data_IF_624976654025
#
_entry.id   IF_624976654025
#
_cell.length_a   1.000
_cell.length_b   1.000
_cell.length_c   1.000
_cell.angle_alpha   90.00
_cell.angle_beta   90.00
_cell.angle_gamma   90.00
#
_symmetry.space_group_name_H-M   'P 1'
#
loop_
_entity.id
_entity.type
_entity.pdbx_description
1 polymer ?
#
# COMPACT_ATOMS: atom_id res chain seq x y z
N UNK A 1 -27.69 -21.33 10.29
CA UNK A 1 -27.27 -21.48 8.79
C UNK A 1 -26.86 -20.29 8.56
N UNK A 2 -27.91 -20.06 7.74
CA UNK A 2 -28.01 -18.26 7.17
C UNK A 2 -27.20 -16.93 8.19
N UNK A 3 -27.09 -17.00 9.12
CA UNK A 3 -26.39 -16.32 10.30
C UNK A 3 -25.52 -16.36 10.08
N UNK A 4 -24.80 -17.89 10.50
CA UNK A 4 -23.43 -17.84 10.53
C UNK A 4 -22.43 -17.94 9.32
N UNK A 5 -23.34 -17.89 8.19
CA UNK A 5 -22.92 -17.74 6.95
C UNK A 5 -22.84 -15.64 6.95
N UNK A 6 -23.61 -15.38 6.75
CA UNK A 6 -23.44 -13.74 7.15
C UNK A 6 -22.69 -12.82 7.83
N UNK A 7 -22.47 -13.87 9.21
CA UNK A 7 -21.22 -13.67 9.82
C UNK A 7 -20.08 -13.50 9.34
N UNK A 8 -19.66 -14.91 8.65
CA UNK A 8 -18.32 -15.25 7.86
C UNK A 8 -18.19 -14.01 6.61
N UNK A 9 -19.19 -14.08 6.00
CA UNK A 9 -19.03 -13.15 5.02
C UNK A 9 -19.16 -11.76 5.20
N UNK A 10 -19.50 -11.07 6.64
CA UNK A 10 -19.05 -9.93 6.73
C UNK A 10 -17.34 -9.62 7.37
N UNK A 11 -17.41 -10.61 7.95
CA UNK A 11 -15.99 -11.00 8.30
C UNK A 11 -14.79 -11.32 6.84
N UNK A 12 -15.18 -11.68 5.69
CA UNK A 12 -14.24 -11.46 4.70
C UNK A 12 -14.43 -10.05 3.91
N UNK A 13 -15.98 -9.43 4.08
CA UNK A 13 -16.22 -7.87 3.52
C UNK A 13 -15.28 -7.21 4.23
N UNK A 14 -15.36 -7.42 5.63
CA UNK A 14 -14.17 -6.47 6.33
C UNK A 14 -12.74 -6.63 6.16
N UNK A 15 -12.33 -7.78 5.96
CA UNK A 15 -10.92 -7.94 5.53
C UNK A 15 -10.42 -7.25 4.12
N UNK A 16 -11.40 -7.92 3.38
CA UNK A 16 -11.43 -7.59 2.08
C UNK A 16 -11.42 -5.81 1.58
N UNK A 17 -12.80 -5.35 2.10
CA UNK A 17 -12.81 -3.44 2.26
C UNK A 17 -11.46 -2.80 2.94
N UNK A 18 -10.83 -3.23 3.97
CA UNK A 18 -10.11 -2.71 4.94
C UNK A 18 -8.39 -2.95 3.75
N UNK A 19 -8.28 -4.34 2.91
CA UNK A 19 -6.94 -4.15 1.89
C UNK A 19 -7.29 -3.10 1.00
N UNK A 20 -8.86 -3.37 0.19
CA UNK A 20 -8.65 -2.90 -0.83
C UNK A 20 -8.91 -1.14 -0.58
N UNK A 21 -9.74 -0.63 0.19
CA UNK A 21 -10.49 0.68 0.35
C UNK A 21 -10.09 1.58 1.61
N UNK A 22 -9.71 0.57 2.91
CA UNK A 22 -9.39 0.84 4.35
C UNK A 22 -10.95 1.17 4.75
N UNK A 23 -10.74 1.57 6.11
CA UNK A 23 -11.54 1.28 7.22
C UNK A 23 -13.07 1.48 6.76
N UNK A 24 -13.33 2.89 6.16
CA UNK A 24 -14.09 3.15 6.19
C UNK A 24 -15.07 2.28 5.05
N UNK A 25 -14.62 2.18 3.92
CA UNK A 25 -15.05 1.24 3.01
C UNK A 25 -15.82 -0.40 3.36
N UNK A 26 -14.42 -0.96 4.47
CA UNK A 26 -14.37 -2.20 4.95
C UNK A 26 -15.98 -1.94 5.76
N UNK A 27 -16.72 -1.25 6.72
CA UNK A 27 -17.39 -1.11 7.32
C UNK A 27 -18.90 -0.86 6.40
N UNK A 28 -18.71 -0.24 5.58
CA UNK A 28 -20.04 -0.01 3.79
C UNK A 28 -19.96 -1.17 3.66
N UNK A 29 -19.09 -1.97 3.33
CA UNK A 29 -19.68 -3.15 3.10
C UNK A 29 -20.16 -4.37 4.01
N UNK A 30 -19.30 -3.82 5.37
CA UNK A 30 -20.23 -5.13 6.33
C UNK A 30 -21.86 -4.66 6.80
N UNK A 31 -21.79 -3.46 6.22
CA UNK A 31 -23.12 -2.96 6.59
C UNK A 31 -24.42 -3.29 5.51
N UNK A 32 -23.40 -3.47 4.21
CA UNK A 32 -24.18 -4.12 3.02
C UNK A 32 -24.21 -5.18 2.99
N UNK A 33 -23.71 -6.67 3.87
CA UNK A 33 -23.75 -7.74 3.77
C UNK A 33 -24.53 -8.20 4.52
N UNK A 34 -24.70 -7.24 6.18
CA UNK A 34 -25.77 -7.48 7.34
C UNK A 34 -26.59 -7.09 6.37
N UNK A 35 -27.20 -6.34 5.73
CA UNK A 35 -28.49 -5.91 5.45
C UNK A 35 -28.98 -7.11 4.53
N UNK A 36 -28.36 -7.48 3.43
CA UNK A 36 -28.55 -8.33 2.61
C UNK A 36 -29.07 -9.07 3.22
N UNK A 37 -27.98 -9.47 3.67
CA UNK A 37 -28.14 -11.42 4.69
C UNK A 37 -29.62 -10.90 5.75
N UNK A 38 -29.82 -9.87 6.24
CA UNK A 38 -31.01 -9.69 6.86
C UNK A 38 -32.45 -9.69 6.21
N UNK A 39 -32.26 -9.16 5.45
CA UNK A 39 -33.30 -9.12 4.07
C UNK A 39 -33.50 -10.89 3.70
N UNK A 40 -32.35 -11.63 3.10
CA UNK A 40 -32.44 -12.79 2.80
C UNK A 40 -33.28 -13.50 3.99
N UNK A 41 -32.48 -13.60 5.28
CA UNK A 41 -33.33 -14.35 6.53
C UNK A 41 -34.98 -14.12 6.61
N UNK A 42 -35.21 -12.58 6.57
CA UNK A 42 -36.39 -12.10 6.35
C UNK A 42 -37.49 -13.29 5.58
N UNK A 43 -37.32 -12.86 4.64
CA UNK A 43 -38.06 -13.27 2.86
C UNK A 43 -37.58 -14.67 3.14
N UNK A 44 -36.69 -16.04 3.84
CA UNK A 44 -36.73 -17.48 4.22
C UNK A 44 -37.58 -17.89 5.07
N UNK A 45 -37.95 -16.48 6.31
CA UNK A 45 -38.83 -16.98 7.04
C UNK A 45 -40.37 -17.02 6.99
N UNK A 46 -40.66 -15.60 6.47
CA UNK A 46 -41.75 -15.18 6.42
C UNK A 46 -42.76 -15.63 5.19
N UNK A 47 -41.47 -16.41 4.41
CA UNK A 47 -42.62 -16.60 3.03
C UNK A 47 -42.38 -18.04 2.55
N UNK A 48 -43.76 -18.40 2.87
CA UNK A 48 -43.97 -20.07 2.16
C UNK A 48 -44.15 -20.38 0.89
N UNK A 49 -44.79 -19.21 0.12
CA UNK A 49 -45.77 -19.40 -0.98
C UNK A 49 -45.03 -19.10 -2.44
N UNK A 50 -44.35 -18.15 -2.35
CA UNK A 50 -43.96 -17.28 -3.57
C UNK A 50 -42.19 -17.56 -3.56
N UNK A 51 -42.45 -18.88 -4.54
CA UNK A 51 -40.69 -19.41 -5.31
C UNK A 51 -39.74 -18.13 -6.08
N UNK A 52 -41.00 -16.94 -6.58
CA UNK A 52 -40.42 -15.91 -7.60
C UNK A 52 -39.68 -14.97 -6.59
N UNK A 53 -40.09 -14.95 -5.81
CA UNK A 53 -39.60 -13.77 -4.73
C UNK A 53 -38.49 -14.17 -4.31
N UNK A 54 -38.20 -15.63 -3.99
CA UNK A 54 -37.11 -15.98 -2.81
C UNK A 54 -36.22 -16.17 -3.80
N UNK A 55 -36.12 -16.44 -5.18
CA UNK A 55 -35.20 -16.77 -6.32
C UNK A 55 -34.71 -15.16 -6.69
N UNK A 56 -35.56 -14.01 -6.83
CA UNK A 56 -35.09 -12.75 -6.98
C UNK A 56 -34.55 -12.45 -5.92
N UNK A 57 -34.87 -12.68 -4.85
CA UNK A 57 -33.91 -12.13 -3.23
C UNK A 57 -32.58 -12.98 -3.24
N UNK A 58 -32.67 -13.98 -3.35
CA UNK A 58 -31.81 -14.93 -3.44
C UNK A 58 -30.52 -14.45 -4.25
N UNK A 59 -31.02 -13.65 -5.66
CA UNK A 59 -29.96 -13.92 -6.75
C UNK A 59 -29.55 -12.40 -6.59
N UNK A 60 -30.49 -11.07 -5.72
CA UNK A 60 -29.80 -9.95 -5.37
C UNK A 60 -28.86 -10.01 -4.42
N UNK A 61 -28.87 -11.23 -3.54
CA UNK A 61 -28.41 -11.30 -2.52
C UNK A 61 -26.44 -12.68 -3.11
N UNK A 62 -27.11 -12.94 -4.04
CA UNK A 62 -25.79 -13.89 -4.07
C UNK A 62 -24.90 -12.61 -5.14
N UNK A 63 -25.46 -11.92 -6.47
CA UNK A 63 -24.97 -10.54 -6.92
C UNK A 63 -24.10 -9.84 -6.60
N UNK A 64 -25.06 -9.53 -4.92
CA UNK A 64 -24.41 -8.42 -4.22
C UNK A 64 -23.01 -8.73 -3.23
N UNK A 65 -23.33 -10.40 -2.93
CA UNK A 65 -21.75 -10.99 -2.06
C UNK A 65 -20.83 -11.66 -3.44
N UNK A 66 -20.98 -11.50 -4.58
CA UNK A 66 -20.32 -11.94 -5.73
C UNK A 66 -19.41 -9.99 -6.09
N UNK A 67 -20.21 -9.35 -5.82
CA UNK A 67 -19.68 -7.97 -6.27
C UNK A 67 -19.04 -7.96 -5.46
N UNK A 68 -19.12 -7.73 -3.96
CA UNK A 68 -18.41 -7.31 -2.57
C UNK A 68 -17.02 -8.47 -2.58
N UNK A 69 -17.18 -10.00 -3.04
CA UNK A 69 -15.95 -10.93 -2.83
C UNK A 69 -15.40 -10.91 -4.47
N UNK A 70 -15.67 -10.63 -5.15
CA UNK A 70 -15.23 -10.55 -6.82
C UNK A 70 -14.98 -9.15 -7.69
N UNK A 71 -15.31 -8.13 -6.65
CA UNK A 71 -14.76 -6.80 -7.75
C UNK A 71 -13.92 -6.92 -7.37
N UNK A 72 -13.08 -7.22 -8.70
CA UNK A 72 -11.58 -7.08 -8.90
C UNK A 72 -10.63 -4.96 -8.63
N UNK A 73 -10.01 -5.13 -7.54
CA UNK A 73 -9.62 -3.56 -7.70
C UNK A 73 -9.54 -2.89 -8.75
N UNK A 74 -9.45 -3.71 -10.10
CA UNK A 74 -9.28 -3.12 -11.73
C UNK A 74 -10.22 -1.61 -11.88
N UNK A 75 -11.61 -2.02 -11.02
CA UNK A 75 -12.50 -1.02 -11.44
C UNK A 75 -13.17 0.11 -11.09
N UNK A 76 -11.47 0.98 -10.25
CA UNK A 76 -11.39 2.61 -10.09
C UNK A 76 -10.05 2.39 -10.06
N UNK A 77 -9.56 3.66 -10.95
CA UNK A 77 -8.45 3.48 -11.59
C UNK A 77 -7.28 4.20 -10.22
N UNK A 78 -7.95 4.97 -8.88
CA UNK A 78 -7.59 5.95 -8.04
C UNK A 78 -7.81 4.59 -6.89
N UNK A 79 -8.19 3.43 -6.92
CA UNK A 79 -7.63 2.34 -5.65
C UNK A 79 -6.76 1.32 -6.29
N UNK A 80 -6.87 1.23 -7.33
CA UNK A 80 -5.43 0.54 -8.55
C UNK A 80 -4.60 0.92 -8.32
N UNK A 81 -4.10 2.91 -8.40
CA UNK A 81 -3.27 3.63 -7.98
C UNK A 81 -2.85 3.33 -6.71
N UNK A 82 -3.37 3.47 -5.36
CA UNK A 82 -3.33 3.64 -3.84
C UNK A 82 -2.75 2.25 -4.12
N UNK A 83 -3.14 1.00 -4.16
CA UNK A 83 -2.49 -0.13 -4.17
C UNK A 83 -1.43 -0.43 -4.71
N UNK A 84 -0.86 0.25 -5.65
CA UNK A 84 0.46 0.01 -6.67
C UNK A 84 1.08 1.43 -5.38
N UNK A 85 0.84 2.07 -5.29
CA UNK A 85 1.80 3.37 -4.31
C UNK A 85 2.23 2.60 -3.51
N UNK A 86 1.50 1.66 -2.22
CA UNK A 86 1.38 0.96 -1.04
C UNK A 86 2.89 0.08 -1.31
N UNK A 87 2.07 -1.20 -2.19
CA UNK A 87 3.35 -1.87 -3.00
C UNK A 87 4.80 -1.30 -3.33
N UNK A 88 4.53 -0.15 -4.12
CA UNK A 88 5.78 0.01 -4.42
C UNK A 88 6.56 0.84 -3.19
N UNK A 89 6.12 1.41 -2.25
CA UNK A 89 6.39 1.99 -0.93
C UNK A 89 6.96 0.81 -0.22
N UNK A 90 6.71 -0.57 0.15
CA UNK A 90 7.21 -1.32 0.68
C UNK A 90 8.48 -2.47 -0.10
N UNK A 91 8.26 -2.25 -1.16
CA UNK A 91 9.01 -2.91 -1.95
C UNK A 91 10.84 -1.89 -2.05
N UNK A 92 10.21 -0.52 -2.20
CA UNK A 92 11.29 0.59 -1.87
C UNK A 92 11.76 0.48 -0.72
N UNK A 93 11.35 0.34 0.65
CA UNK A 93 12.07 0.50 1.88
C UNK A 93 12.46 -1.07 2.13
N UNK A 94 11.94 -2.39 1.59
CA UNK A 94 12.72 -3.81 1.42
C UNK A 94 14.19 -3.35 0.75
N UNK A 95 14.13 -2.92 -0.39
CA UNK A 95 15.56 -2.44 -0.84
C UNK A 95 16.45 -1.90 -0.35
N UNK A 96 16.02 -0.61 0.43
CA UNK A 96 16.45 0.37 1.09
C UNK A 96 17.10 -0.21 2.35
N UNK A 97 16.82 -1.28 2.78
CA UNK A 97 16.77 -1.65 4.13
C UNK A 97 18.13 -2.75 3.69
N UNK A 98 17.78 -3.68 2.35
CA UNK A 98 18.71 -4.09 1.89
C UNK A 98 20.27 -3.98 1.61
N UNK A 99 20.13 -2.69 1.55
CA UNK A 99 21.76 -1.99 0.88
C UNK A 99 21.82 -1.32 2.67
N UNK A 100 21.09 -0.81 3.37
CA UNK A 100 21.92 -0.25 4.48
C UNK A 100 21.77 -1.27 5.60
N UNK A 101 21.54 -2.03 5.98
CA UNK A 101 21.78 -2.84 6.71
C UNK A 101 22.97 -3.83 7.24
N UNK A 102 23.49 -4.57 5.82
CA UNK A 102 24.47 -5.53 5.76
C UNK A 102 25.82 -4.60 5.82
N UNK A 103 25.85 -3.35 5.80
CA UNK A 103 27.40 -2.71 5.76
C UNK A 103 27.31 -1.48 7.03
N UNK A 104 28.12 -1.99 7.88
CA UNK A 104 28.99 -1.52 9.00
C UNK A 104 28.95 0.19 8.58
N UNK A 105 29.55 0.51 7.93
CA UNK A 105 29.82 1.84 7.37
C UNK A 105 28.18 3.10 7.28
N UNK A 106 27.24 2.19 6.80
CA UNK A 106 26.11 3.02 7.08
C UNK A 106 25.45 2.60 8.20
N UNK A 107 25.45 2.20 9.67
CA UNK A 107 24.90 1.61 10.38
C UNK A 107 23.70 2.91 11.32
N UNK A 108 24.86 4.30 11.11
CA UNK A 108 24.09 5.31 11.10
C UNK A 108 23.09 6.09 10.24
N UNK A 109 22.75 5.73 9.35
CA UNK A 109 22.14 6.20 8.14
C UNK A 109 20.38 5.17 8.22
N UNK A 110 19.57 6.02 8.10
CA UNK A 110 18.32 5.16 8.11
C UNK A 110 17.41 6.16 5.98
N UNK A 111 16.54 5.28 6.19
CA UNK A 111 16.08 5.70 5.14
C UNK A 111 14.40 5.74 5.74
N UNK A 112 13.88 6.85 5.04
CA UNK A 112 12.16 7.37 5.56
C UNK A 112 11.77 7.37 3.91
N UNK A 113 10.78 6.00 3.40
CA UNK A 113 9.77 6.91 1.92
C UNK A 113 8.14 6.66 2.50
N UNK A 114 8.13 8.22 2.00
CA UNK A 114 6.71 8.85 1.73
C UNK A 114 6.03 8.34 0.26
N UNK A 115 5.15 7.50 -0.05
CA UNK A 115 4.39 7.09 -1.56
C UNK A 115 2.85 8.44 -1.10
N UNK A 116 3.18 9.25 -1.32
CA UNK A 116 1.93 10.39 -2.03
C UNK A 116 1.47 10.46 -2.99
N UNK A 117 2.05 11.64 -4.20
CA UNK A 117 1.39 11.02 -5.50
C UNK A 117 2.55 10.16 -6.50
N UNK A 118 3.91 10.78 -5.66
CA UNK A 118 5.15 9.55 -6.05
C UNK A 118 6.05 9.67 -4.78
N UNK A 119 6.92 8.84 -4.87
CA UNK A 119 7.76 7.79 -3.91
C UNK A 119 8.59 9.21 -3.91
N UNK A 120 9.06 9.54 -2.27
CA UNK A 120 9.47 10.50 -1.62
C UNK A 120 10.48 9.67 -0.72
N UNK A 121 11.90 9.56 -1.23
CA UNK A 121 12.77 8.35 -0.20
C UNK A 121 13.45 10.09 0.61
N UNK A 122 13.63 10.24 1.97
CA UNK A 122 14.72 10.52 2.14
C UNK A 122 15.70 9.47 3.26
N UNK A 123 16.67 10.06 2.64
CA UNK A 123 18.24 9.39 3.25
C UNK A 123 18.82 10.58 4.41
N UNK A 124 18.83 10.33 5.56
CA UNK A 124 19.38 10.76 6.65
C UNK A 124 19.97 10.14 7.60
N UNK A 125 20.95 11.14 8.46
CA UNK A 125 22.21 10.47 9.34
C UNK A 125 23.30 10.78 9.68
N UNK A 126 24.36 9.63 9.34
CA UNK A 126 25.77 10.58 9.54
C UNK A 126 26.78 8.93 8.65
N UNK A 127 27.72 9.76 7.70
CA UNK A 127 28.45 8.45 7.13
C UNK A 127 30.00 9.40 7.47
N UNK A 128 31.25 8.40 7.58
CA UNK A 128 32.34 8.91 7.98
C UNK A 128 32.73 9.83 7.12
N UNK A 129 33.05 9.71 5.67
CA UNK A 129 33.88 10.05 4.57
C UNK A 129 32.77 10.37 3.18
N UNK A 130 33.34 11.34 2.30
CA UNK A 130 32.57 12.18 1.36
C UNK A 130 32.78 11.05 0.19
N UNK A 131 33.65 9.60 0.38
CA UNK A 131 33.86 8.54 -0.69
C UNK A 131 32.72 7.34 0.01
N UNK A 132 32.45 7.26 1.46
CA UNK A 132 31.21 6.76 1.59
C UNK A 132 29.91 7.15 0.96
N UNK A 133 29.80 8.51 1.10
CA UNK A 133 28.59 9.08 0.87
C UNK A 133 28.53 9.29 -1.13
N UNK A 134 29.28 8.89 -1.98
CA UNK A 134 29.31 8.68 -3.17
C UNK A 134 29.30 6.94 -3.10
N UNK A 135 29.75 6.34 -2.56
CA UNK A 135 29.79 4.72 -2.77
C UNK A 135 28.15 4.28 -2.34
N UNK A 136 27.72 5.18 -1.63
CA UNK A 136 26.15 4.88 -0.70
C UNK A 136 25.70 5.25 -1.83
N UNK A 137 25.23 6.50 -2.25
CA UNK A 137 24.52 6.76 -3.85
C UNK A 137 24.72 6.18 -4.59
N UNK A 138 25.90 5.53 -4.99
CA UNK A 138 26.11 4.46 -6.34
C UNK A 138 25.33 2.84 -6.01
N UNK A 139 25.83 2.52 -5.21
CA UNK A 139 24.73 1.25 -4.65
C UNK A 139 23.14 1.30 -4.47
N UNK A 140 22.73 2.32 -4.14
CA UNK A 140 21.10 2.69 -4.44
C UNK A 140 21.02 2.88 -5.66
N UNK A 141 21.43 3.19 -6.29
CA UNK A 141 20.97 3.75 -7.96
C UNK A 141 21.16 2.34 -8.81
N UNK A 142 22.03 1.48 -8.16
CA UNK A 142 22.37 -0.13 -8.30
C UNK A 142 21.20 -0.87 -8.58
N UNK A 143 21.03 -0.76 -6.91
CA UNK A 143 20.77 -1.77 -6.37
C UNK A 143 18.84 -1.51 -6.15
N UNK A 144 18.39 -0.25 -6.05
CA UNK A 144 17.06 0.13 -6.13
C UNK A 144 16.70 0.91 -7.07
N UNK A 145 16.43 0.01 -8.07
CA UNK A 145 15.54 0.62 -9.35
C UNK A 145 13.83 1.21 -9.11
N UNK A 146 13.86 0.72 -7.98
CA UNK A 146 12.20 1.47 -8.11
C UNK A 146 12.43 3.07 -7.70
N UNK A 147 14.07 3.26 -6.69
CA UNK A 147 14.17 4.60 -6.19
C UNK A 147 14.77 5.41 -7.56
N UNK A 148 15.06 5.55 -8.69
CA UNK A 148 15.19 5.88 -9.35
C UNK A 148 14.03 7.23 -10.53
N UNK A 149 12.92 6.11 -10.09
CA UNK A 149 12.12 7.17 -10.09
C UNK A 149 11.52 8.63 -9.13
N UNK A 150 11.95 8.02 -7.92
CA UNK A 150 11.35 8.45 -6.83
C UNK A 150 12.27 9.95 -6.79
N UNK A 151 11.80 11.00 -5.69
CA UNK A 151 12.72 12.40 -5.92
C UNK A 151 13.35 11.91 -3.99
N UNK A 152 14.41 11.67 -4.63
CA UNK A 152 15.60 11.30 -3.67
C UNK A 152 16.03 12.75 -2.88
N UNK A 153 16.35 13.10 -1.52
CA UNK A 153 15.96 13.74 -0.41
C UNK A 153 17.23 13.22 0.17
N UNK A 154 18.57 14.31 0.36
CA UNK A 154 19.36 14.00 1.15
C UNK A 154 19.82 14.61 2.52
N UNK A 155 19.95 13.95 3.39
CA UNK A 155 19.95 14.84 4.64
C UNK A 155 21.42 14.62 5.66
N UNK A 156 22.15 14.31 5.34
CA UNK A 156 23.78 13.44 6.02
C UNK A 156 24.92 14.57 6.46
N UNK A 157 24.99 14.14 7.41
CA UNK A 157 26.32 14.61 7.79
C UNK A 157 27.56 14.12 7.78
N UNK A 158 28.75 14.21 7.12
CA UNK A 158 30.38 13.40 7.41
C UNK A 158 30.60 14.19 8.03
N UNK A 159 31.27 13.15 8.68
CA UNK A 159 32.25 13.66 10.03
C UNK A 159 33.70 13.92 9.61
N UNK A 160 34.56 13.63 8.73
CA UNK A 160 35.33 13.88 8.19
C UNK A 160 35.80 15.05 7.54
N UNK A 161 34.73 16.04 6.94
CA UNK A 161 34.70 17.44 6.31
C UNK A 161 34.09 17.96 7.50
N UNK A 162 32.83 17.73 8.42
CA UNK A 162 31.81 18.63 9.06
C UNK A 162 31.07 19.33 8.44
N UNK A 163 30.28 18.61 7.16
CA UNK A 163 29.27 18.90 6.28
C UNK A 163 28.22 18.53 6.00
N UNK A 164 27.56 18.79 5.75
CA UNK A 164 26.00 19.22 6.15
C UNK A 164 25.57 18.93 4.48
N UNK A 165 25.16 17.94 4.03
CA UNK A 165 24.34 17.26 2.63
C UNK A 165 23.03 17.56 3.42
N UNK A 166 22.34 18.73 2.73
CA UNK A 166 21.06 18.63 2.84
C UNK A 166 20.18 19.44 1.59
N UNK A 167 19.44 18.50 0.97
CA UNK A 167 19.20 18.94 -0.62
C UNK A 167 18.28 17.77 -1.06
N UNK A 168 17.98 18.24 -2.20
CA UNK A 168 17.92 17.23 -3.64
C UNK A 168 19.15 16.66 -4.08
N UNK A 169 18.97 15.57 -4.48
CA UNK A 169 20.02 14.61 -5.22
C UNK A 169 20.36 15.54 -6.09
N UNK A 170 20.00 16.23 -7.42
CA UNK A 170 20.28 16.74 -8.30
C UNK A 170 21.06 18.15 -7.80
N UNK A 171 20.77 18.43 -6.24
CA UNK A 171 21.09 19.93 -6.04
C UNK A 171 22.91 20.18 -5.53
N UNK A 172 22.73 18.40 -4.89
CA UNK A 172 23.86 18.45 -4.04
C UNK A 172 25.06 17.29 -4.78
N UNK A 173 24.72 16.85 -5.94
CA UNK A 173 25.21 15.87 -6.67
C UNK A 173 25.64 16.41 -8.14
N UNK A 174 24.68 17.27 -8.59
CA UNK A 174 24.56 17.68 -9.95
C UNK A 174 23.44 16.46 -10.92
N UNK A 175 23.06 17.04 -11.80
CA UNK A 175 22.18 16.37 -12.78
C UNK A 175 23.05 14.82 -13.82
N UNK A 176 22.46 14.06 -12.34
CA UNK A 176 22.91 12.54 -13.78
C UNK A 176 22.51 13.09 -14.96
N UNK A 177 23.03 13.22 -16.30
CA UNK A 177 22.41 12.68 -17.11
C UNK A 177 22.01 11.30 -17.78
N UNK A 178 20.74 11.13 -17.18
CA UNK A 178 20.63 9.79 -17.33
C UNK A 178 20.10 9.75 -18.54
N UNK A 179 20.51 9.33 -19.67
CA UNK A 179 19.88 8.68 -20.72
C UNK A 179 19.36 7.22 -20.54
#
# INVERSE_FOLDING_TARGET
>A
MLIAIGLFLCIAAFLRGQYLLGTSAAVTFCLLVAASTFVAYRVFITNRRHNIARRTIASLFATTVFAVLFFSPSVSPGIASLSRRHRTQIRAETQLLNVLTPDSRFADVRATCDAKKALFVTIHGRVESDTDLMELRAQLIAECPDIEPAFLYWRLSVNDSNELYDGRDSDIFGEVNMQ
#
